data_IF_723010343566
#
_entry.id   IF_723010343566
#
_cell.length_a   1.000
_cell.length_b   1.000
_cell.length_c   1.000
_cell.angle_alpha   90.00
_cell.angle_beta   90.00
_cell.angle_gamma   90.00
#
_symmetry.space_group_name_H-M   'P 1'
#
loop_
_entity.id
_entity.type
_entity.pdbx_description
1 polymer ?
#
# COMPACT_ATOMS: atom_id res chain seq x y z
N UNK A 1 6.69 -2.64 36.04
CA UNK A 1 5.14 -2.64 36.26
C UNK A 1 5.43 -2.12 37.74
N UNK A 2 6.50 -2.87 38.49
CA UNK A 2 6.46 -2.91 40.21
C UNK A 2 6.23 -1.80 41.08
N UNK A 3 6.60 -0.86 40.13
CA UNK A 3 6.63 0.84 40.63
C UNK A 3 5.41 1.45 40.75
N UNK A 4 4.38 0.73 39.53
CA UNK A 4 3.11 1.33 40.08
C UNK A 4 1.91 0.48 40.28
N UNK A 5 2.05 -1.00 40.98
CA UNK A 5 1.16 -1.93 41.63
C UNK A 5 1.99 -2.01 43.25
N UNK A 6 2.94 -1.49 43.46
CA UNK A 6 3.30 -1.64 44.84
C UNK A 6 2.63 -0.92 45.85
N UNK A 7 1.89 0.14 45.62
CA UNK A 7 0.81 0.89 46.90
C UNK A 7 -0.31 0.52 46.49
N UNK A 8 -0.92 -0.11 45.23
CA UNK A 8 -2.25 -0.28 44.85
C UNK A 8 -2.73 -1.38 45.79
N UNK A 9 -4.12 -1.27 46.66
CA UNK A 9 -4.41 -1.95 47.79
C UNK A 9 -6.08 -2.72 47.11
N UNK A 10 -6.11 -2.85 45.47
CA UNK A 10 -6.35 -3.27 45.09
C UNK A 10 -6.42 -4.10 43.45
N UNK A 11 -7.15 -4.93 43.22
CA UNK A 11 -6.79 -6.11 41.85
C UNK A 11 -6.96 -5.34 40.68
N UNK A 12 -5.42 -5.10 39.79
CA UNK A 12 -5.65 -4.18 38.22
C UNK A 12 -6.00 -5.41 37.39
N UNK A 13 -6.41 -6.29 37.36
CA UNK A 13 -6.25 -7.75 36.79
C UNK A 13 -5.17 -7.91 36.00
N UNK A 14 -5.07 -8.56 34.47
CA UNK A 14 -3.82 -8.80 33.65
C UNK A 14 -2.76 -7.23 33.31
N UNK A 15 -2.44 -7.16 34.24
CA UNK A 15 -1.10 -6.08 33.72
C UNK A 15 -0.27 -6.09 32.82
N UNK A 16 -0.24 -7.52 32.17
CA UNK A 16 0.27 -7.30 30.66
C UNK A 16 -0.32 -6.65 29.88
N UNK A 17 -1.76 -5.87 30.12
CA UNK A 17 -2.46 -4.87 28.53
C UNK A 17 -1.93 -3.92 29.65
N UNK A 18 -1.16 -3.68 30.74
CA UNK A 18 -0.85 -2.43 31.12
C UNK A 18 0.08 -1.56 30.82
N UNK A 19 0.30 -0.09 31.15
CA UNK A 19 2.08 0.20 31.07
C UNK A 19 1.82 1.26 32.54
N UNK A 20 3.25 0.89 32.42
CA UNK A 20 3.76 1.89 33.89
C UNK A 20 4.53 3.48 32.91
N UNK A 21 4.19 4.22 33.60
CA UNK A 21 5.38 5.50 32.91
C UNK A 21 4.87 7.13 33.75
N UNK A 22 6.15 7.56 33.99
CA UNK A 22 5.53 8.68 34.57
C UNK A 22 6.60 9.02 35.40
N UNK A 23 7.17 10.12 36.35
CA UNK A 23 7.80 10.32 37.39
C UNK A 23 7.11 11.42 38.12
N UNK A 24 8.25 11.45 39.23
CA UNK A 24 8.26 12.90 40.23
C UNK A 24 8.15 14.50 39.03
N UNK A 25 6.91 14.73 39.86
CA UNK A 25 7.23 16.08 38.90
C UNK A 25 5.96 16.02 37.74
N UNK A 26 6.58 14.73 36.69
CA UNK A 26 6.22 14.47 35.57
C UNK A 26 5.13 13.64 35.71
N UNK A 27 3.49 13.46 35.82
CA UNK A 27 2.75 12.34 36.02
C UNK A 27 1.10 13.64 35.34
N UNK A 28 0.35 12.48 35.72
CA UNK A 28 -1.06 12.61 35.13
C UNK A 28 -1.51 12.89 36.30
N UNK A 29 -2.88 13.60 35.93
CA UNK A 29 -3.54 13.71 37.55
C UNK A 29 -5.18 13.52 36.85
N UNK A 30 -6.57 14.21 38.02
CA UNK A 30 -7.28 13.88 37.95
C UNK A 30 -7.74 14.96 36.71
N UNK A 31 -8.76 14.27 36.11
CA UNK A 31 -9.48 14.91 34.55
C UNK A 31 -8.46 14.27 33.57
N UNK A 32 -7.33 14.39 33.76
CA UNK A 32 -6.31 13.30 32.28
C UNK A 32 -6.93 11.85 31.78
N UNK A 33 -7.83 11.31 32.49
CA UNK A 33 -8.17 9.81 32.25
C UNK A 33 -8.77 10.05 30.41
N UNK A 34 -8.20 8.78 30.17
CA UNK A 34 -7.84 8.64 28.12
C UNK A 34 -7.40 9.48 27.85
N UNK A 35 -6.39 10.33 28.39
CA UNK A 35 -5.52 11.26 27.56
C UNK A 35 -4.63 10.42 27.05
N UNK A 36 -3.38 10.75 25.94
CA UNK A 36 -2.50 9.64 24.73
C UNK A 36 -1.63 9.88 25.66
N UNK A 37 -1.03 8.85 25.96
CA UNK A 37 0.61 8.31 26.22
C UNK A 37 1.20 8.17 24.65
N UNK A 38 2.41 9.02 24.29
CA UNK A 38 3.02 9.19 23.00
C UNK A 38 4.43 8.91 22.84
N UNK A 39 4.79 7.69 22.51
CA UNK A 39 6.10 7.49 22.20
C UNK A 39 7.03 8.90 21.51
N UNK A 40 7.82 9.90 21.20
CA UNK A 40 8.53 10.92 20.99
C UNK A 40 9.00 10.92 20.00
N UNK A 41 9.43 9.66 19.72
CA UNK A 41 10.66 9.13 18.62
C UNK A 41 9.41 8.85 17.58
N UNK A 42 8.73 8.21 17.50
CA UNK A 42 7.52 7.25 16.79
C UNK A 42 6.76 8.56 16.30
N UNK A 43 6.42 8.87 17.31
CA UNK A 43 4.80 9.39 17.39
C UNK A 43 3.89 8.42 17.10
N UNK A 44 4.14 7.45 18.23
CA UNK A 44 3.24 6.58 17.87
C UNK A 44 2.33 6.81 19.11
N UNK A 45 0.92 6.39 19.35
CA UNK A 45 0.13 6.39 20.72
C UNK A 45 0.63 4.99 21.08
N UNK A 46 0.95 4.87 22.09
CA UNK A 46 1.49 3.66 23.36
C UNK A 46 0.51 3.29 24.18
N UNK A 47 -0.11 4.17 24.56
CA UNK A 47 -0.79 3.97 25.88
C UNK A 47 -2.20 4.99 25.76
N UNK A 48 -3.13 4.75 26.90
CA UNK A 48 -4.13 5.60 27.61
C UNK A 48 -4.02 5.89 28.67
N UNK A 49 -4.24 7.25 29.28
CA UNK A 49 -4.84 7.45 30.80
C UNK A 49 -5.23 6.73 31.24
N UNK A 50 -4.92 5.57 32.43
CA UNK A 50 -6.00 4.77 33.06
C UNK A 50 -6.08 5.39 34.33
N UNK A 51 -5.18 5.50 35.26
CA UNK A 51 -5.37 5.61 36.78
C UNK A 51 -3.65 6.10 37.29
N UNK A 52 -4.42 7.29 37.81
CA UNK A 52 -3.18 7.89 38.89
C UNK A 52 -2.90 7.06 40.20
N UNK A 53 -1.89 7.08 40.74
CA UNK A 53 -1.55 6.23 42.01
C UNK A 53 -0.88 6.89 43.28
N UNK A 54 -1.06 7.04 44.32
CA UNK A 54 0.30 7.46 45.31
C UNK A 54 1.14 7.90 45.38
N UNK A 55 1.84 8.59 45.71
CA UNK A 55 2.91 7.75 46.03
C UNK A 55 3.35 7.44 47.50
N UNK A 56 4.38 6.85 47.46
CA UNK A 56 5.12 6.18 49.25
C UNK A 56 4.71 7.24 50.47
N UNK A 57 4.67 8.60 49.96
CA UNK A 57 4.04 10.16 50.43
C UNK A 57 2.55 9.95 50.42
N UNK A 58 2.05 9.19 49.68
CA UNK A 58 0.14 9.79 50.10
C UNK A 58 0.31 10.79 49.75
N UNK A 59 1.32 11.35 48.36
CA UNK A 59 0.73 12.90 47.30
C UNK A 59 0.21 11.89 46.58
N UNK A 60 -0.72 12.57 45.66
CA UNK A 60 -1.64 12.44 44.48
C UNK A 60 -0.71 12.63 43.38
N UNK A 61 -0.58 12.31 42.14
CA UNK A 61 0.13 13.12 41.00
C UNK A 61 1.23 13.67 40.95
N UNK A 62 2.15 12.87 41.69
CA UNK A 62 3.96 12.66 42.02
C UNK A 62 4.26 11.70 41.94
N UNK A 63 3.61 10.37 41.74
CA UNK A 63 4.43 9.47 41.26
C UNK A 63 4.32 8.89 39.38
N UNK A 64 4.49 7.48 39.19
CA UNK A 64 4.34 6.88 38.01
C UNK A 64 2.78 7.19 37.87
N UNK A 65 2.10 6.45 36.70
CA UNK A 65 0.68 6.47 36.78
C UNK A 65 0.60 5.09 35.43
N UNK A 66 -0.70 4.66 35.88
CA UNK A 66 -0.98 3.25 35.06
C UNK A 66 -1.44 4.01 33.80
N UNK A 67 -1.44 3.07 32.60
CA UNK A 67 -1.90 3.09 31.48
C UNK A 67 -2.39 2.09 30.43
N UNK A 68 -3.13 2.02 29.92
CA UNK A 68 -3.75 1.15 29.18
C UNK A 68 -2.71 1.10 28.10
N UNK A 69 -2.15 -0.60 27.59
CA UNK A 69 -1.11 -0.62 26.85
C UNK A 69 -2.52 -0.51 25.47
N UNK A 70 -2.02 0.34 24.68
CA UNK A 70 -2.76 0.45 23.15
C UNK A 70 -2.75 -0.67 22.28
N UNK A 71 -1.29 -1.26 22.20
CA UNK A 71 -0.76 -2.60 21.59
C UNK A 71 -1.57 -3.94 21.90
N UNK A 72 -1.76 -3.76 23.35
CA UNK A 72 -2.56 -5.10 23.58
C UNK A 72 -4.10 -5.23 23.30
N UNK A 73 -4.69 -4.21 22.90
CA UNK A 73 -6.23 -3.64 22.41
C UNK A 73 -6.20 -3.81 21.03
N UNK A 74 -5.03 -3.83 20.32
CA UNK A 74 -5.20 -3.31 18.52
C UNK A 74 -6.01 -4.50 17.86
N UNK A 75 -6.26 -5.86 18.65
CA UNK A 75 -7.46 -6.45 17.75
C UNK A 75 -9.05 -6.04 17.81
N UNK A 76 -8.98 -5.45 19.09
CA UNK A 76 -10.22 -5.69 19.38
C UNK A 76 -10.82 -3.78 18.22
N UNK A 77 -9.52 -3.15 18.89
CA UNK A 77 -9.94 -1.32 17.90
C UNK A 77 -10.19 -1.98 16.53
N UNK A 78 -9.12 -2.96 15.91
CA UNK A 78 -9.59 -2.79 14.26
C UNK A 78 -10.76 -3.93 14.42
N UNK A 79 -11.05 -4.70 14.86
CA UNK A 79 -12.43 -5.44 15.07
C UNK A 79 -13.78 -4.31 15.44
N UNK A 80 -13.31 -3.20 15.82
CA UNK A 80 -14.59 -2.46 16.21
C UNK A 80 -14.33 -0.74 15.60
N UNK A 81 -13.63 -0.64 14.34
CA UNK A 81 -12.67 0.71 13.67
C UNK A 81 -14.43 0.95 12.87
N UNK A 82 -14.90 0.03 12.84
CA UNK A 82 -16.43 -0.11 11.77
C UNK A 82 -16.05 -0.43 10.20
N UNK A 83 -16.41 -0.39 9.08
CA UNK A 83 -16.09 -0.52 8.04
C UNK A 83 -16.29 1.03 7.23
N UNK A 84 -17.77 2.07 8.32
CA UNK A 84 -18.07 3.11 7.39
C UNK A 84 -18.02 4.38 8.26
N UNK A 85 -16.79 4.58 9.15
CA UNK A 85 -16.31 5.53 10.15
C UNK A 85 -15.66 6.33 9.51
N UNK A 86 -15.75 7.47 9.21
CA UNK A 86 -14.44 8.53 9.21
C UNK A 86 -13.83 8.37 7.58
N UNK A 87 -13.71 8.82 6.76
CA UNK A 87 -12.82 9.29 5.76
C UNK A 87 -11.45 9.90 6.13
N UNK A 88 -11.51 10.07 7.26
CA UNK A 88 -10.11 10.96 8.06
C UNK A 88 -9.15 10.05 8.47
N UNK A 89 -9.24 8.57 8.65
CA UNK A 89 -8.56 7.74 9.37
C UNK A 89 -7.07 7.70 8.43
N UNK A 90 -5.72 7.85 9.26
CA UNK A 90 -4.80 8.35 8.44
C UNK A 90 -3.82 6.52 8.55
N UNK A 91 -5.02 5.47 8.72
CA UNK A 91 -4.05 4.22 8.31
C UNK A 91 -5.23 3.49 6.74
N UNK A 92 -6.00 4.21 6.51
CA UNK A 92 -6.70 3.16 5.48
C UNK A 92 -6.19 3.57 4.17
N UNK A 93 -5.65 4.57 3.90
CA UNK A 93 -4.79 5.18 2.73
C UNK A 93 -3.84 4.31 2.73
N UNK A 94 -2.93 4.17 3.82
CA UNK A 94 -2.04 3.28 3.70
C UNK A 94 -2.09 2.03 3.34
N UNK A 95 -3.07 1.33 3.03
CA UNK A 95 -3.39 -0.22 2.52
C UNK A 95 -4.35 0.02 1.52
N UNK A 96 -4.47 0.64 1.12
CA UNK A 96 -5.38 1.37 -0.58
C UNK A 96 -4.52 1.89 -1.27
N UNK A 97 -2.85 2.73 -0.91
CA UNK A 97 -1.94 2.98 -1.43
C UNK A 97 -1.01 2.06 -2.25
N UNK A 98 -0.86 1.07 -1.06
CA UNK A 98 -0.06 -0.15 -1.32
C UNK A 98 -0.96 -0.81 -2.70
N UNK A 99 -2.19 -1.71 -2.18
CA UNK A 99 -3.50 -2.11 -2.92
C UNK A 99 -3.43 -1.81 -4.22
N UNK A 100 -3.51 -0.38 -4.35
CA UNK A 100 -3.36 0.62 -5.65
C UNK A 100 -1.94 0.70 -6.32
N UNK A 101 -0.68 0.43 -5.75
CA UNK A 101 0.41 0.23 -6.01
C UNK A 101 0.45 -0.70 -7.07
N UNK A 102 -0.02 -1.72 -6.23
CA UNK A 102 -0.10 -3.80 -7.02
C UNK A 102 -0.97 -3.64 -7.50
N UNK A 103 -2.18 -2.92 -7.87
CA UNK A 103 -2.92 -3.18 -8.94
C UNK A 103 -2.71 -2.45 -10.22
N UNK A 104 -1.87 -1.18 -10.02
CA UNK A 104 -1.48 -0.56 -11.29
C UNK A 104 0.56 -1.13 -12.29
N UNK A 105 0.54 -2.53 -11.26
CA UNK A 105 1.88 -2.78 -11.43
C UNK A 105 1.28 -4.38 -12.48
N UNK A 106 -0.10 -4.67 -12.06
CA UNK A 106 -0.39 -5.66 -12.39
C UNK A 106 -1.37 -4.94 -14.18
N UNK A 107 -1.79 -4.02 -13.61
CA UNK A 107 -2.50 -3.54 -14.99
C UNK A 107 -1.23 -2.49 -16.10
N UNK A 108 -0.05 -2.69 -15.83
CA UNK A 108 0.45 -2.06 -16.31
C UNK A 108 1.18 -2.85 -17.47
N UNK A 109 1.92 -4.34 -16.34
CA UNK A 109 1.81 -5.91 -17.21
C UNK A 109 1.16 -6.28 -17.71
N UNK A 110 0.01 -6.25 -17.65
CA UNK A 110 -1.11 -6.70 -18.53
C UNK A 110 -1.56 -6.13 -19.90
N UNK A 111 -1.34 -4.85 -19.78
CA UNK A 111 -1.48 -4.08 -21.20
C UNK A 111 -0.10 -4.47 -21.74
N UNK A 112 0.93 -4.21 -21.24
CA UNK A 112 2.24 -4.86 -22.25
C UNK A 112 2.29 -6.06 -22.91
N UNK A 113 1.56 -7.17 -21.70
CA UNK A 113 1.59 -8.17 -22.30
C UNK A 113 0.32 -8.56 -23.34
N UNK A 114 -0.79 -7.62 -23.70
CA UNK A 114 -1.76 -7.31 -24.54
C UNK A 114 -1.36 -7.12 -26.03
N UNK A 115 -0.80 -6.02 -25.83
CA UNK A 115 0.06 -5.51 -26.83
C UNK A 115 1.23 -6.59 -28.08
N UNK A 116 2.30 -6.54 -26.72
CA UNK A 116 3.22 -7.48 -27.33
C UNK A 116 2.49 -9.08 -27.79
N UNK A 117 1.41 -9.58 -27.64
CA UNK A 117 0.57 -10.35 -27.45
C UNK A 117 0.26 -10.27 -29.53
N UNK A 118 -0.85 -8.86 -29.38
CA UNK A 118 -0.72 -8.75 -30.66
C UNK A 118 0.07 -8.50 -31.76
N UNK A 119 1.15 -8.01 -31.10
CA UNK A 119 2.25 -7.69 -32.12
C UNK A 119 2.76 -8.81 -32.89
N UNK A 120 2.99 -10.12 -31.67
CA UNK A 120 3.46 -11.53 -31.97
C UNK A 120 2.72 -11.89 -32.96
N UNK A 121 1.36 -12.18 -33.05
CA UNK A 121 0.26 -12.82 -33.72
C UNK A 121 -0.03 -12.26 -34.98
N UNK A 122 0.59 -10.75 -34.95
CA UNK A 122 0.33 -9.90 -36.43
C UNK A 122 2.03 -9.99 -37.51
N UNK A 123 2.86 -10.45 -36.68
CA UNK A 123 4.56 -10.79 -37.26
C UNK A 123 4.34 -12.27 -37.61
N UNK A 124 3.96 -13.52 -36.51
CA UNK A 124 4.14 -15.04 -37.22
C UNK A 124 4.04 -14.98 -38.51
N UNK A 125 2.37 -14.78 -38.99
CA UNK A 125 2.88 -15.16 -40.62
C UNK A 125 3.43 -14.69 -40.94
N UNK A 126 3.96 -13.30 -41.33
CA UNK A 126 5.03 -12.44 -41.92
C UNK A 126 6.10 -13.24 -42.16
N UNK A 127 6.86 -13.91 -40.72
CA UNK A 127 8.01 -14.58 -40.65
C UNK A 127 8.27 -15.76 -41.48
N UNK A 128 6.52 -16.79 -41.35
CA UNK A 128 6.36 -18.10 -42.10
C UNK A 128 6.88 -17.63 -43.46
N UNK A 129 5.87 -16.87 -43.96
CA UNK A 129 6.37 -16.01 -45.24
C UNK A 129 7.82 -16.17 -45.99
N UNK A 130 8.35 -15.05 -45.29
CA UNK A 130 9.69 -14.67 -45.45
C UNK A 130 11.17 -15.68 -45.37
N UNK A 131 10.53 -16.87 -43.96
CA UNK A 131 11.60 -17.87 -43.49
C UNK A 131 12.43 -17.17 -42.19
N UNK A 132 11.72 -16.41 -41.35
CA UNK A 132 11.97 -15.72 -40.56
C UNK A 132 12.32 -16.36 -39.36
N UNK A 133 13.13 -16.31 -38.12
CA UNK A 133 12.65 -16.46 -37.63
C UNK A 133 12.86 -15.72 -36.22
N UNK A 134 11.94 -15.66 -35.49
CA UNK A 134 11.74 -14.07 -34.37
C UNK A 134 12.28 -12.60 -35.01
N UNK A 135 11.98 -12.60 -36.35
CA UNK A 135 11.54 -11.28 -36.58
C UNK A 135 13.70 -11.36 -37.66
N UNK A 136 14.09 -12.44 -37.58
CA UNK A 136 15.81 -12.82 -38.16
C UNK A 136 15.73 -13.37 -39.47
N UNK A 137 15.81 -12.27 -40.85
CA UNK A 137 15.75 -13.41 -41.95
C UNK A 137 17.06 -14.04 -42.52
N UNK A 138 18.02 -14.05 -41.30
CA UNK A 138 19.49 -14.66 -41.32
C UNK A 138 20.48 -14.07 -42.20
N UNK A 139 21.85 -14.17 -42.39
CA UNK A 139 22.54 -13.86 -42.99
C UNK A 139 22.67 -14.06 -44.36
N UNK A 140 21.83 -14.84 -44.78
CA UNK A 140 21.77 -14.98 -46.71
C UNK A 140 20.72 -14.31 -47.22
N UNK A 141 19.95 -13.11 -46.32
CA UNK A 141 18.82 -12.38 -46.95
C UNK A 141 19.44 -11.07 -47.67
N UNK A 142 19.52 -10.38 -48.64
CA UNK A 142 19.86 -9.54 -49.25
C UNK A 142 18.61 -8.42 -48.88
N UNK A 143 19.43 -7.30 -48.86
CA UNK A 143 19.06 -5.58 -49.09
C UNK A 143 17.40 -5.70 -49.58
N UNK A 144 16.89 -5.97 -50.52
CA UNK A 144 15.40 -6.16 -51.06
C UNK A 144 14.68 -7.62 -50.25
N UNK A 145 15.20 -8.00 -50.08
CA UNK A 145 14.28 -9.05 -49.06
C UNK A 145 13.72 -8.70 -47.31
N UNK A 146 15.07 -8.03 -47.22
CA UNK A 146 15.08 -6.65 -46.01
C UNK A 146 13.53 -6.02 -45.86
N UNK A 147 13.87 -5.07 -47.45
CA UNK A 147 12.99 -4.07 -47.74
C UNK A 147 11.58 -4.54 -47.41
N UNK A 148 11.39 -5.75 -48.37
CA UNK A 148 10.16 -6.12 -48.15
C UNK A 148 9.71 -6.76 -46.68
N UNK A 149 9.89 -7.55 -46.09
CA UNK A 149 10.15 -7.75 -45.02
C UNK A 149 9.79 -6.25 -44.15
N UNK A 150 9.73 -5.49 -43.75
CA UNK A 150 10.35 -4.70 -43.71
C UNK A 150 8.94 -3.88 -43.54
N UNK A 151 8.84 -3.52 -44.80
CA UNK A 151 7.42 -2.80 -45.33
C UNK A 151 5.85 -4.14 -45.17
N UNK A 152 6.01 -5.00 -44.79
CA UNK A 152 5.22 -5.82 -44.37
C UNK A 152 5.00 -5.67 -43.14
N UNK A 153 6.18 -5.66 -42.13
CA UNK A 153 6.17 -5.77 -40.79
C UNK A 153 5.80 -4.30 -39.96
N UNK A 154 6.03 -3.40 -40.96
CA UNK A 154 5.69 -1.89 -40.37
C UNK A 154 4.04 -1.73 -39.74
N UNK A 155 3.11 -2.09 -40.06
CA UNK A 155 2.20 -1.84 -40.03
C UNK A 155 1.55 -3.25 -38.58
N UNK A 156 2.42 -4.08 -38.05
CA UNK A 156 2.24 -4.86 -36.85
C UNK A 156 3.00 -4.22 -36.12
N UNK A 157 4.13 -3.30 -36.08
CA UNK A 157 4.77 -2.25 -34.78
C UNK A 157 3.91 -1.39 -34.82
N UNK A 158 3.58 -0.57 -36.00
CA UNK A 158 2.70 0.42 -35.01
C UNK A 158 1.34 -0.59 -33.47
N UNK A 159 1.44 -1.10 -33.84
CA UNK A 159 0.52 -1.81 -32.46
C UNK A 159 1.18 -1.28 -31.41
N UNK A 160 2.79 -0.82 -31.33
CA UNK A 160 3.07 -0.73 -30.04
C UNK A 160 2.62 0.73 -30.14
N UNK A 161 2.28 1.17 -30.38
CA UNK A 161 1.60 2.84 -30.50
C UNK A 161 0.92 2.61 -29.04
N UNK A 162 -0.07 1.52 -28.84
CA UNK A 162 -0.50 1.32 -27.68
C UNK A 162 0.28 0.73 -26.47
N UNK A 163 1.40 0.36 -26.41
CA UNK A 163 1.99 0.01 -25.78
C UNK A 163 2.51 1.14 -24.93
N UNK A 164 2.94 2.34 -25.74
CA UNK A 164 3.56 3.32 -25.43
C UNK A 164 2.30 4.59 -24.64
N UNK A 165 1.02 3.93 -24.36
CA UNK A 165 0.03 4.42 -23.80
C UNK A 165 -0.73 3.23 -22.63
N UNK A 166 0.05 2.80 -22.14
CA UNK A 166 0.02 1.82 -21.30
C UNK A 166 -0.02 2.93 -19.50
N UNK A 167 1.41 3.01 -19.39
CA UNK A 167 1.83 3.99 -18.48
C UNK A 167 0.61 5.15 -18.34
N UNK A 168 0.50 5.87 -19.80
CA UNK A 168 -0.88 7.40 -19.21
C UNK A 168 -2.07 6.70 -18.78
N UNK A 169 -2.66 5.62 -19.01
CA UNK A 169 -3.54 5.03 -18.83
C UNK A 169 -3.87 3.99 -16.97
N UNK A 170 -2.63 3.78 -17.14
CA UNK A 170 -2.51 3.29 -15.74
C UNK A 170 -2.36 4.53 -14.49
N UNK A 171 -1.85 5.64 -14.94
CA UNK A 171 -1.46 6.74 -14.19
C UNK A 171 -2.95 6.88 -13.44
N UNK A 172 -4.54 6.88 -14.57
CA UNK A 172 -5.18 7.39 -13.72
C UNK A 172 -6.03 6.84 -13.02
N UNK A 173 -5.59 4.99 -12.52
CA UNK A 173 -6.40 3.98 -12.55
C UNK A 173 -6.73 3.74 -11.35
N UNK A 174 -7.57 3.67 -10.79
CA UNK A 174 -8.30 3.89 -9.34
C UNK A 174 -8.45 1.98 -8.70
N UNK A 175 -9.06 1.64 -7.76
CA UNK A 175 -8.89 0.35 -7.31
C UNK A 175 -9.73 -0.55 -7.92
N UNK A 176 -10.81 -0.17 -8.88
CA UNK A 176 -11.96 -0.70 -9.55
C UNK A 176 -11.65 -1.37 -10.70
N UNK A 177 -10.48 -0.55 -11.25
CA UNK A 177 -10.15 -0.80 -12.50
C UNK A 177 -9.10 -1.94 -13.05
N UNK A 178 -10.26 -2.26 -14.70
CA UNK A 178 -9.64 -3.70 -14.90
C UNK A 178 -8.98 -3.66 -16.23
N UNK A 179 -8.38 -4.37 -16.85
CA UNK A 179 -7.17 -4.35 -17.66
C UNK A 179 -8.02 -3.92 -19.06
N UNK A 180 -9.39 -4.45 -19.27
CA UNK A 180 -10.08 -3.94 -20.39
C UNK A 180 -10.25 -2.66 -20.36
N UNK A 181 -10.16 -1.81 -19.29
CA UNK A 181 -10.32 -0.71 -19.26
C UNK A 181 -9.09 0.57 -19.42
N UNK A 182 -7.96 -0.45 -19.07
CA UNK A 182 -6.49 0.44 -19.58
C UNK A 182 -6.33 -0.16 -21.29
N UNK A 183 -6.34 -1.19 -21.45
CA UNK A 183 -6.81 -1.43 -22.80
C UNK A 183 -7.58 -0.64 -23.79
N UNK A 184 -8.93 -0.15 -23.47
CA UNK A 184 -9.59 0.49 -23.99
C UNK A 184 -9.09 1.94 -24.14
N UNK A 185 -8.48 2.62 -23.24
CA UNK A 185 -7.74 3.99 -22.94
C UNK A 185 -6.60 3.83 -23.82
N UNK A 186 -5.91 3.31 -23.73
CA UNK A 186 -4.49 3.03 -24.78
C UNK A 186 -4.98 3.09 -25.96
N UNK A 187 -5.95 2.42 -26.60
CA UNK A 187 -6.60 2.72 -27.95
C UNK A 187 -7.53 3.13 -28.31
N UNK A 188 -7.71 4.61 -27.30
CA UNK A 188 -8.73 5.78 -27.63
C UNK A 188 -7.31 6.69 -27.83
N UNK A 189 -6.35 6.69 -27.43
CA UNK A 189 -5.33 7.58 -27.34
C UNK A 189 -4.48 7.50 -29.20
N UNK A 190 -4.33 6.10 -29.48
CA UNK A 190 -3.93 5.17 -30.76
C UNK A 190 -4.87 6.71 -31.74
N UNK A 191 -6.12 6.63 -31.92
CA UNK A 191 -6.83 7.10 -32.73
C UNK A 191 -6.91 8.77 -32.73
N UNK A 192 -6.43 9.57 -31.87
CA UNK A 192 -6.35 10.86 -31.66
C UNK A 192 -5.15 11.33 -32.03
#
# INVERSE_FOLDING_TARGET
MDKCTKSIGWDLGDTSTLLCAGKAGKNVCEGDSGGPLIDVKSGTLVGLVSHNIFDDQGLNCNGPSIFTKVGSYLDFINNNLGQRGYTCGASQWYKDDLKLKDLKGDLFNGCTNHYNSKVGECIQPIDAKFGAVDGDLGETADDAKWDAYDAETAPCYRLRDGLTQCPDCVKDATLDWKLDQVVKCADEKIKN
#
